data_IF_065915218785
#
_entry.id   IF_065915218785
#
_cell.length_a   1.000
_cell.length_b   1.000
_cell.length_c   1.000
_cell.angle_alpha   90.00
_cell.angle_beta   90.00
_cell.angle_gamma   90.00
#
_symmetry.space_group_name_H-M   'P 1'
#
loop_
_entity.id
_entity.type
_entity.pdbx_description
1 polymer ?
#
# COMPACT_ATOMS: atom_id res chain seq x y z
N UNK A 1 20.58 5.47 -2.93
CA UNK A 1 20.09 4.45 -2.60
C UNK A 1 20.95 2.64 -3.11
N UNK A 2 20.75 1.85 -2.43
CA UNK A 2 21.63 0.68 -2.70
C UNK A 2 20.80 -0.19 -3.46
N UNK A 3 21.11 -1.39 -4.44
CA UNK A 3 20.23 -2.51 -5.03
C UNK A 3 19.43 -3.20 -3.62
N UNK A 4 20.28 -3.34 -2.31
CA UNK A 4 19.25 -4.05 -1.46
C UNK A 4 18.51 -3.30 -0.97
N UNK A 5 17.75 -2.09 -0.92
CA UNK A 5 16.79 -1.29 -0.78
C UNK A 5 16.09 -1.22 -1.65
N UNK A 6 16.31 -1.03 -2.87
CA UNK A 6 15.13 -1.21 -4.45
C UNK A 6 14.27 -2.16 -4.28
N UNK A 7 14.83 -3.50 -3.90
CA UNK A 7 13.92 -4.49 -4.12
C UNK A 7 12.47 -4.86 -3.55
N UNK A 8 13.25 -4.10 -2.37
CA UNK A 8 11.76 -4.53 -1.74
C UNK A 8 10.41 -3.24 -1.64
N UNK A 9 11.05 -2.25 -1.76
CA UNK A 9 10.26 -0.76 -2.11
C UNK A 9 9.54 -0.96 -3.89
N UNK A 10 10.36 -1.44 -4.80
CA UNK A 10 10.03 -2.11 -6.00
C UNK A 10 8.85 -2.81 -6.20
N UNK A 11 9.45 -4.17 -4.84
CA UNK A 11 7.90 -4.95 -5.07
C UNK A 11 6.20 -4.80 -4.13
N UNK A 12 6.95 -3.95 -3.13
CA UNK A 12 5.57 -3.30 -2.37
C UNK A 12 4.73 -2.24 -3.35
N UNK A 13 5.40 -1.40 -4.40
CA UNK A 13 5.14 -0.45 -5.49
C UNK A 13 3.84 -1.64 -6.15
N UNK A 14 4.98 -2.71 -6.80
CA UNK A 14 4.04 -3.10 -7.57
C UNK A 14 2.90 -4.34 -6.63
N UNK A 15 3.41 -4.85 -5.88
CA UNK A 15 1.99 -5.61 -5.34
C UNK A 15 0.92 -4.69 -4.93
N UNK A 16 1.47 -3.40 -4.79
CA UNK A 16 -0.25 -2.63 -4.12
C UNK A 16 -0.72 -1.63 -5.44
N UNK A 17 0.09 -1.57 -6.85
CA UNK A 17 -0.31 -0.99 -7.56
C UNK A 17 -0.16 0.34 -7.54
N UNK A 18 0.94 0.77 -7.36
CA UNK A 18 1.21 2.40 -6.77
C UNK A 18 2.33 2.59 -8.36
N UNK A 19 2.23 3.74 -7.97
CA UNK A 19 3.35 4.63 -9.40
C UNK A 19 4.29 5.18 -8.85
N UNK A 20 5.67 5.16 -8.97
CA UNK A 20 6.70 5.88 -8.13
C UNK A 20 7.52 6.96 -9.26
N UNK A 21 7.39 8.21 -8.66
CA UNK A 21 8.21 9.56 -9.51
C UNK A 21 9.08 9.65 -8.80
N UNK A 22 10.32 10.31 -9.30
CA UNK A 22 11.48 10.71 -8.78
C UNK A 22 12.13 11.34 -9.46
N UNK A 23 13.18 12.53 -8.92
CA UNK A 23 13.62 13.99 -9.95
C UNK A 23 14.53 12.52 -10.31
N UNK A 24 15.21 13.13 -11.80
CA UNK A 24 16.18 12.81 -12.43
C UNK A 24 17.49 13.68 -12.02
N UNK A 25 17.41 13.98 -11.24
CA UNK A 25 19.00 14.57 -10.49
C UNK A 25 18.55 14.78 -9.09
N UNK A 26 20.24 14.39 -8.69
CA UNK A 26 20.18 14.23 -7.07
C UNK A 26 19.16 15.24 -6.27
N UNK A 27 19.15 14.54 -5.24
CA UNK A 27 18.21 15.25 -4.23
C UNK A 27 19.18 14.91 -2.62
N UNK A 28 20.26 14.00 -2.50
CA UNK A 28 21.30 14.16 -1.84
C UNK A 28 22.24 15.01 -2.22
N UNK A 29 23.21 15.79 -1.65
CA UNK A 29 24.61 16.79 -2.07
C UNK A 29 25.16 16.24 -0.56
N UNK A 30 26.18 14.83 -0.92
CA UNK A 30 26.97 14.81 0.27
C UNK A 30 28.37 15.65 0.47
N UNK A 31 28.21 16.32 1.83
CA UNK A 31 29.30 17.05 2.29
C UNK A 31 30.53 16.67 2.23
N UNK A 32 30.28 14.97 1.68
CA UNK A 32 31.99 14.76 2.16
C UNK A 32 32.11 13.80 0.97
N UNK A 33 33.49 13.66 -0.08
CA UNK A 33 33.96 13.93 -0.51
C UNK A 33 34.15 12.72 -1.35
N UNK A 34 33.99 11.31 -0.50
CA UNK A 34 33.42 9.73 -0.48
C UNK A 34 32.12 9.34 -0.86
N UNK A 35 31.78 10.37 -0.62
CA UNK A 35 30.20 10.26 -0.96
C UNK A 35 29.46 10.44 -2.57
N UNK A 36 28.98 9.57 -3.18
CA UNK A 36 28.68 10.21 -4.26
C UNK A 36 26.95 10.50 -3.89
N UNK A 37 26.28 11.53 -4.60
CA UNK A 37 24.93 11.97 -4.73
C UNK A 37 23.84 10.89 -5.45
N UNK A 38 23.22 10.92 -4.69
CA UNK A 38 21.82 10.09 -4.87
C UNK A 38 20.57 10.72 -4.74
N UNK A 39 19.29 10.05 -5.24
CA UNK A 39 17.82 10.74 -5.66
C UNK A 39 17.34 9.83 -3.97
N UNK A 40 16.96 10.02 -2.73
CA UNK A 40 16.21 9.47 -2.05
C UNK A 40 14.82 9.72 -1.78
N UNK A 41 14.62 11.29 -2.57
CA UNK A 41 12.94 11.95 -2.27
C UNK A 41 12.57 11.55 -3.33
N UNK A 42 11.38 10.42 -3.30
CA UNK A 42 10.77 9.98 -3.99
C UNK A 42 8.98 10.20 -3.70
N UNK A 43 8.49 10.21 -4.84
CA UNK A 43 6.74 10.46 -4.85
C UNK A 43 6.12 9.20 -4.85
N UNK A 44 5.05 8.64 -4.10
CA UNK A 44 4.16 7.20 -4.63
C UNK A 44 2.81 7.40 -4.43
N UNK A 45 2.25 7.32 -5.47
CA UNK A 45 0.48 7.66 -5.87
C UNK A 45 -0.20 6.39 -6.36
N UNK A 46 -1.49 6.27 -5.91
CA UNK A 46 -2.11 5.60 -6.37
C UNK A 46 -2.84 5.71 -8.00
N UNK A 47 -3.05 7.13 -8.22
CA UNK A 47 -3.47 7.81 -9.37
C UNK A 47 -3.51 8.87 -10.15
N UNK A 48 -2.14 9.37 -10.32
CA UNK A 48 -1.26 10.64 -10.22
C UNK A 48 -0.65 10.33 -11.66
N UNK A 49 -1.09 10.46 -13.21
CA UNK A 49 -0.20 9.71 -14.28
C UNK A 49 0.29 11.66 -14.52
N UNK A 50 1.74 11.67 -15.08
CA UNK A 50 2.24 12.89 -15.63
C UNK A 50 2.45 13.95 -14.43
N UNK A 51 2.68 13.55 -13.49
CA UNK A 51 3.22 14.38 -12.23
C UNK A 51 4.80 14.75 -12.89
N UNK A 52 4.84 16.49 -12.78
CA UNK A 52 5.63 16.80 -12.74
C UNK A 52 7.19 17.04 -12.11
N UNK A 53 8.70 16.92 -11.76
CA UNK A 53 9.26 16.87 -10.79
C UNK A 53 10.11 17.38 -11.60
N UNK A 54 10.34 18.57 -10.06
CA UNK A 54 11.76 19.38 -10.17
C UNK A 54 12.46 19.69 -8.56
N UNK A 55 13.88 19.65 -9.12
CA UNK A 55 14.64 19.58 -7.84
C UNK A 55 15.22 21.26 -8.04
N UNK A 56 15.26 21.70 -7.15
CA UNK A 56 15.47 23.00 -6.08
C UNK A 56 17.20 23.31 -5.81
N UNK A 57 17.70 23.52 -5.96
CA UNK A 57 19.04 23.61 -5.40
C UNK A 57 19.33 24.53 -4.45
N UNK A 58 19.13 23.96 -3.11
CA UNK A 58 19.54 24.77 -2.06
C UNK A 58 21.23 24.55 -1.22
N UNK A 59 21.67 25.81 -1.77
CA UNK A 59 23.15 25.68 -0.31
C UNK A 59 23.02 25.27 1.00
N UNK A 60 22.04 25.21 1.72
CA UNK A 60 22.07 25.60 3.30
C UNK A 60 21.89 24.07 3.56
N UNK A 61 21.54 22.82 2.97
CA UNK A 61 21.19 21.73 3.28
C UNK A 61 22.14 20.54 2.34
N UNK A 62 21.83 19.20 2.69
CA UNK A 62 22.87 18.02 2.27
C UNK A 62 21.15 18.02 1.32
N UNK A 63 20.14 17.97 1.62
CA UNK A 63 19.42 17.98 0.61
C UNK A 63 18.79 18.62 -0.02
N UNK A 64 18.56 18.54 -1.68
CA UNK A 64 17.84 19.75 -1.90
C UNK A 64 16.41 19.34 -2.24
N UNK A 65 15.81 20.48 -2.11
CA UNK A 65 14.65 20.02 -1.79
C UNK A 65 13.73 19.87 -3.76
N UNK A 66 12.55 19.17 -3.40
CA UNK A 66 11.93 18.28 -4.79
C UNK A 66 10.70 18.88 -4.62
N UNK A 67 9.83 19.53 -5.67
CA UNK A 67 8.56 19.66 -5.63
C UNK A 67 7.74 18.88 -7.14
N UNK A 68 6.86 18.40 -6.49
CA UNK A 68 5.94 17.37 -7.03
C UNK A 68 5.14 18.22 -7.32
N UNK A 69 4.80 18.53 -8.78
CA UNK A 69 3.03 19.42 -9.43
C UNK A 69 2.10 18.15 -9.76
N UNK A 70 1.28 18.50 -9.13
CA UNK A 70 -0.05 17.60 -9.33
C UNK A 70 -0.64 18.36 -10.40
N UNK A 71 -1.12 18.20 -11.89
CA UNK A 71 -2.17 18.91 -12.75
C UNK A 71 -3.26 18.63 -12.18
N UNK A 72 -4.44 19.80 -12.13
CA UNK A 72 -4.94 19.60 -11.61
C UNK A 72 -6.34 19.29 -12.44
N UNK A 73 -6.00 18.73 -13.71
CA UNK A 73 -6.68 17.54 -14.82
C UNK A 73 -6.90 16.31 -13.86
N UNK A 74 -6.09 15.86 -13.30
CA UNK A 74 -6.20 14.87 -12.33
C UNK A 74 -7.39 14.58 -11.61
N UNK A 75 -8.72 15.32 -11.84
CA UNK A 75 -9.97 14.86 -11.25
C UNK A 75 -10.11 13.27 -11.61
N UNK A 76 -9.28 12.57 -11.32
CA UNK A 76 -9.62 11.00 -11.12
C UNK A 76 -10.50 10.75 -9.96
N UNK A 77 -11.46 10.05 -9.99
CA UNK A 77 -12.51 9.97 -8.55
C UNK A 77 -11.02 9.32 -7.62
N UNK A 78 -10.94 9.88 -6.49
CA UNK A 78 -9.75 9.22 -5.48
C UNK A 78 -9.90 7.83 -5.61
N UNK A 79 -9.04 6.92 -5.75
CA UNK A 79 -8.95 5.73 -5.68
C UNK A 79 -8.98 5.62 -4.32
N UNK A 80 -10.47 5.13 -3.50
CA UNK A 80 -10.65 4.92 -2.25
C UNK A 80 -9.69 3.84 -1.90
N UNK A 81 -8.73 3.98 -1.40
CA UNK A 81 -8.30 3.32 -0.39
C UNK A 81 -8.75 2.39 0.75
N UNK A 82 -9.52 1.41 0.02
CA UNK A 82 -10.15 0.64 0.83
C UNK A 82 -9.41 -0.59 1.34
N UNK A 83 -8.83 -0.04 2.95
CA UNK A 83 -8.29 -0.44 3.63
C UNK A 83 -9.41 -2.07 4.65
N UNK A 84 -8.96 -2.80 4.19
CA UNK A 84 -9.63 -4.01 4.89
C UNK A 84 -9.25 -4.62 6.41
N UNK A 85 -10.17 -4.14 7.24
CA UNK A 85 -10.36 -4.47 9.08
C UNK A 85 -10.63 -5.08 9.13
N UNK A 86 -10.19 -6.64 9.79
CA UNK A 86 -10.60 -7.89 10.21
C UNK A 86 -10.41 -7.79 11.96
N UNK A 87 -11.94 -7.97 12.21
CA UNK A 87 -12.22 -8.10 13.73
C UNK A 87 -12.03 -9.52 14.04
N UNK A 88 -10.63 -9.57 14.78
CA UNK A 88 -9.77 -11.14 14.87
C UNK A 88 -10.77 -11.75 15.68
N UNK A 89 -11.28 -11.11 16.65
CA UNK A 89 -11.81 -11.73 17.71
C UNK A 89 -13.60 -12.65 17.55
N UNK A 90 -14.05 -11.33 16.47
CA UNK A 90 -15.23 -12.14 15.63
C UNK A 90 -14.85 -12.91 14.51
N UNK A 91 -14.03 -13.28 14.13
CA UNK A 91 -13.19 -14.30 13.17
C UNK A 91 -13.24 -15.49 13.98
N UNK A 92 -12.53 -15.18 14.99
CA UNK A 92 -12.57 -16.45 16.01
C UNK A 92 -13.60 -17.02 16.16
N UNK A 93 -14.50 -16.11 16.61
CA UNK A 93 -15.83 -16.26 17.57
C UNK A 93 -16.76 -17.37 16.46
N UNK A 94 -16.44 -16.92 14.75
CA UNK A 94 -17.66 -17.46 13.80
C UNK A 94 -16.63 -18.68 13.53
N UNK A 95 -15.71 -18.70 13.87
CA UNK A 95 -14.35 -20.06 13.03
C UNK A 95 -14.92 -21.15 13.95
N UNK A 96 -14.82 -20.95 15.39
CA UNK A 96 -15.31 -21.90 16.99
C UNK A 96 -16.63 -22.25 16.19
N UNK A 97 -17.55 -21.15 16.30
CA UNK A 97 -19.23 -21.96 16.21
C UNK A 97 -19.60 -22.80 14.88
N UNK A 98 -18.76 -22.33 13.74
CA UNK A 98 -18.95 -23.06 12.51
C UNK A 98 -18.62 -24.40 11.84
N UNK A 99 -17.05 -24.15 12.49
CA UNK A 99 -16.50 -25.52 11.98
C UNK A 99 -16.54 -26.98 13.70
N UNK A 100 -16.80 -28.03 13.30
CA UNK A 100 -17.09 -28.71 14.39
C UNK A 100 -15.00 -29.47 14.59
N UNK A 101 -14.97 -29.01 15.97
CA UNK A 101 -14.16 -30.08 16.22
C UNK A 101 -13.24 -31.44 16.24
N UNK A 102 -14.67 -32.28 15.74
CA UNK A 102 -14.44 -33.66 15.42
C UNK A 102 -14.93 -34.19 14.23
N UNK A 103 -15.17 -34.07 13.03
CA UNK A 103 -16.21 -34.45 12.09
C UNK A 103 -15.41 -35.96 11.99
N UNK A 104 -16.68 -36.71 11.89
CA UNK A 104 -16.45 -38.08 11.79
C UNK A 104 -16.49 -38.55 9.86
N UNK A 105 -15.67 -39.22 9.49
CA UNK A 105 -15.48 -39.19 8.50
C UNK A 105 -15.39 -40.55 8.18
N UNK A 106 -16.35 -41.30 7.31
CA UNK A 106 -16.49 -42.42 6.87
C UNK A 106 -16.32 -43.26 5.45
N UNK A 107 -16.13 -42.19 5.01
CA UNK A 107 -15.72 -42.40 3.45
C UNK A 107 -14.69 -41.26 2.30
N UNK A 108 -14.22 -41.40 1.50
CA UNK A 108 -12.93 -40.79 1.13
C UNK A 108 -13.55 -39.18 0.23
N UNK A 109 -15.49 -39.57 -0.13
CA UNK A 109 -15.77 -38.72 -0.79
C UNK A 109 -16.42 -37.41 0.44
N UNK A 110 -16.25 -37.73 1.49
CA UNK A 110 -16.82 -37.10 2.57
C UNK A 110 -15.18 -36.46 3.06
N UNK A 111 -14.57 -36.32 2.64
CA UNK A 111 -12.69 -35.67 2.68
C UNK A 111 -13.38 -34.55 2.13
N UNK A 112 -13.54 -34.70 0.81
CA UNK A 112 -13.65 -33.35 -0.10
C UNK A 112 -14.91 -32.20 0.01
N UNK A 113 -15.90 -32.88 0.73
CA UNK A 113 -16.94 -32.48 1.05
C UNK A 113 -16.27 -31.58 2.43
N UNK A 114 -16.10 -32.43 3.18
CA UNK A 114 -15.09 -31.49 4.84
C UNK A 114 -14.47 -30.34 4.26
N UNK A 115 -13.38 -31.13 3.56
CA UNK A 115 -12.55 -29.69 2.59
C UNK A 115 -13.06 -28.52 2.55
N UNK A 116 -14.15 -28.75 1.44
CA UNK A 116 -14.97 -27.69 0.91
C UNK A 116 -15.61 -26.81 2.15
N UNK A 117 -16.47 -27.75 2.58
CA UNK A 117 -17.25 -27.25 3.59
C UNK A 117 -16.43 -26.17 4.81
N UNK A 118 -15.01 -26.51 5.22
CA UNK A 118 -14.08 -25.92 6.07
C UNK A 118 -14.06 -24.58 4.97
N UNK A 119 -13.54 -24.45 3.77
CA UNK A 119 -13.17 -23.58 3.34
C UNK A 119 -14.26 -22.81 3.33
N UNK A 120 -15.09 -23.11 3.00
CA UNK A 120 -16.38 -22.20 3.03
C UNK A 120 -16.66 -21.68 3.93
N UNK A 121 -16.55 -22.26 5.48
CA UNK A 121 -16.64 -21.48 6.82
C UNK A 121 -15.88 -20.35 7.11
N UNK A 122 -14.49 -20.77 6.43
CA UNK A 122 -13.39 -19.78 6.57
C UNK A 122 -13.59 -18.16 5.67
N UNK A 123 -14.07 -18.77 4.84
CA UNK A 123 -14.68 -17.51 3.94
C UNK A 123 -15.55 -16.75 4.38
N UNK A 124 -17.01 -17.58 5.26
CA UNK A 124 -17.70 -16.82 5.29
C UNK A 124 -17.36 -15.94 6.48
N UNK A 125 -16.32 -16.29 7.50
CA UNK A 125 -16.09 -15.75 8.70
C UNK A 125 -15.14 -14.42 7.86
N UNK A 126 -14.51 -15.07 7.43
CA UNK A 126 -13.64 -13.71 6.85
C UNK A 126 -14.03 -12.82 6.41
N UNK A 127 -15.22 -12.74 5.40
CA UNK A 127 -16.24 -11.80 4.95
C UNK A 127 -16.87 -10.81 5.86
N UNK A 128 -17.55 -11.87 7.33
CA UNK A 128 -18.51 -11.06 8.06
C UNK A 128 -17.58 -10.57 8.99
N UNK A 129 -16.38 -10.73 9.51
CA UNK A 129 -15.42 -9.95 10.38
C UNK A 129 -14.85 -9.28 9.57
N UNK A 130 -14.93 -9.17 8.12
CA UNK A 130 -14.14 -7.71 7.73
C UNK A 130 -14.90 -7.05 7.30
N UNK A 131 -14.47 -5.73 7.35
CA UNK A 131 -14.99 -4.20 6.84
C UNK A 131 -14.43 -3.67 5.95
N UNK A 132 -14.73 -3.10 4.89
CA UNK A 132 -14.23 -1.87 3.91
C UNK A 132 -14.31 -0.93 4.90
N UNK A 133 -13.29 -0.08 5.07
CA UNK A 133 -13.61 1.00 5.73
C UNK A 133 -12.42 2.18 4.43
N UNK A 134 -13.78 3.30 3.68
CA UNK A 134 -13.29 3.94 2.64
C UNK A 134 -12.38 5.16 3.89
N UNK A 135 -11.21 5.27 3.79
CA UNK A 135 -10.16 6.04 4.51
C UNK A 135 -10.21 7.77 3.49
N UNK A 136 -11.94 8.21 3.63
CA UNK A 136 -11.73 9.47 3.68
C UNK A 136 -10.67 10.56 4.00
N UNK A 137 -9.61 10.65 3.40
CA UNK A 137 -8.49 11.95 3.56
C UNK A 137 -9.16 13.77 3.57
N UNK A 138 -8.84 14.04 4.64
CA UNK A 138 -9.94 15.65 4.85
C UNK A 138 -8.40 16.56 4.03
N UNK A 139 -8.66 16.53 3.18
CA UNK A 139 -8.00 17.48 2.88
C UNK A 139 -8.48 19.06 2.74
N UNK A 140 -7.61 19.81 3.69
CA UNK A 140 -7.65 21.57 3.82
C UNK A 140 -6.89 22.01 2.91
N UNK A 141 -7.81 22.22 1.66
CA UNK A 141 -7.14 23.11 1.03
C UNK A 141 -6.74 24.76 1.54
N UNK A 142 -5.47 24.62 1.91
CA UNK A 142 -5.18 26.22 2.05
C UNK A 142 -5.31 27.04 0.81
N UNK A 143 -5.93 28.36 0.52
CA UNK A 143 -6.13 28.99 -0.72
C UNK A 143 -4.79 30.22 0.02
N UNK A 144 -4.21 29.90 -1.51
CA UNK A 144 -2.90 30.83 -1.24
C UNK A 144 -3.26 32.51 -1.45
N UNK A 145 -2.23 33.48 -0.69
CA UNK A 145 -2.86 34.86 -1.08
C UNK A 145 -2.85 35.45 -2.98
#
# INVERSE_FOLDING_TARGET
MTPKEIRPINKFIRDCGFLLSFPSEPTIIPYRANQRPSTLDIEISCVLDNILVQTHVELNSDHNPVQFVVPESNNMPYSQNCTTFTNWMLFQELLTSSVPENPKINSTSEIDNRIEQLTNNIQCAINQSSKFKVIKHNIIFIPRP
#
